data_IF_348074181673
#
_entry.id   IF_348074181673
#
_cell.length_a   1.000
_cell.length_b   1.000
_cell.length_c   1.000
_cell.angle_alpha   90.00
_cell.angle_beta   90.00
_cell.angle_gamma   90.00
#
_symmetry.space_group_name_H-M   'P 1'
#
loop_
_entity.id
_entity.type
_entity.pdbx_description
1 polymer ?
#
# COMPACT_ATOMS: atom_id res chain seq x y z
N UNK A 1 6.53 -16.75 9.07
CA UNK A 1 6.84 -15.88 8.09
C UNK A 1 5.50 -15.26 7.20
N UNK A 2 4.48 -15.76 7.03
CA UNK A 2 3.29 -15.25 6.51
C UNK A 2 2.50 -13.83 7.17
N UNK A 3 2.55 -13.64 7.88
CA UNK A 3 2.56 -11.81 9.13
C UNK A 3 3.38 -11.19 8.98
N UNK A 4 4.23 -11.80 8.78
CA UNK A 4 5.78 -10.18 8.86
C UNK A 4 5.29 -9.92 7.21
N UNK A 5 5.34 -10.82 6.41
CA UNK A 5 5.25 -10.26 4.81
C UNK A 5 3.54 -9.52 5.04
N UNK A 6 2.74 -10.23 5.46
CA UNK A 6 1.36 -9.28 5.30
C UNK A 6 1.76 -7.71 6.06
N UNK A 7 2.16 -7.91 6.68
CA UNK A 7 2.35 -6.17 8.09
C UNK A 7 2.93 -5.56 6.95
N UNK A 8 4.33 -6.31 6.50
CA UNK A 8 5.58 -5.47 5.76
C UNK A 8 5.36 -5.16 4.18
N UNK A 9 4.66 -5.96 3.81
CA UNK A 9 4.13 -6.09 2.39
C UNK A 9 3.14 -5.57 1.34
N UNK A 10 2.67 -6.48 1.47
CA UNK A 10 1.09 -6.83 1.52
C UNK A 10 0.27 -5.79 1.66
N UNK A 11 0.00 -5.62 2.70
CA UNK A 11 -0.83 -4.46 3.41
C UNK A 11 -0.89 -3.06 2.89
N UNK A 12 0.75 -2.64 3.45
CA UNK A 12 0.85 -1.84 2.79
C UNK A 12 1.30 -0.83 1.34
N UNK A 13 1.69 -2.17 0.65
CA UNK A 13 1.67 -1.95 -1.03
C UNK A 13 0.13 -1.76 -1.06
N UNK A 14 -0.88 -2.63 -0.80
CA UNK A 14 -2.44 -2.64 -1.51
C UNK A 14 -2.89 -1.45 -1.31
N UNK A 15 -2.86 -0.78 -0.21
CA UNK A 15 -3.34 0.21 0.23
C UNK A 15 -2.79 1.86 -0.42
N UNK A 16 -1.86 1.54 -0.31
CA UNK A 16 -0.95 2.48 -1.61
C UNK A 16 -1.12 2.69 -2.44
N UNK A 17 -1.11 1.36 -3.26
CA UNK A 17 -1.62 1.49 -4.52
C UNK A 17 -3.19 1.81 -5.07
N UNK A 18 -4.27 1.75 -4.43
CA UNK A 18 -5.71 2.21 -4.14
C UNK A 18 -5.33 3.63 -3.68
N UNK A 19 -5.25 4.10 -2.88
CA UNK A 19 -5.03 5.45 -2.48
C UNK A 19 -4.10 6.32 -3.47
N UNK A 20 -2.95 6.26 -3.98
CA UNK A 20 -2.25 7.12 -5.10
C UNK A 20 -2.90 6.26 -6.68
N UNK A 21 -3.59 5.29 -7.21
CA UNK A 21 -4.65 5.50 -7.89
C UNK A 21 -5.67 6.35 -8.10
N UNK A 22 -6.32 6.05 -7.07
CA UNK A 22 -7.68 7.24 -7.25
C UNK A 22 -7.92 8.43 -7.03
N UNK A 23 -6.36 8.68 -5.93
CA UNK A 23 -6.24 9.81 -6.13
C UNK A 23 -5.24 10.90 -7.22
N UNK A 24 -4.69 9.88 -8.44
CA UNK A 24 -4.49 10.64 -9.44
C UNK A 24 -5.91 10.40 -10.23
N UNK A 25 -5.92 9.66 -10.01
CA UNK A 25 -7.39 9.07 -11.50
C UNK A 25 -8.35 10.44 -10.84
N UNK A 26 -8.99 10.95 -10.37
CA UNK A 26 -10.08 12.17 -9.66
C UNK A 26 -9.65 13.25 -10.06
N UNK A 27 -8.05 13.29 -10.10
CA UNK A 27 -7.61 14.74 -10.47
C UNK A 27 -7.24 14.67 -12.21
N UNK A 28 -6.92 13.89 -12.88
CA UNK A 28 -7.15 13.99 -14.02
C UNK A 28 -6.22 12.06 -14.48
N UNK A 29 -7.31 11.39 -15.27
CA UNK A 29 -7.44 9.71 -14.70
C UNK A 29 -5.97 9.42 -16.08
N UNK A 30 -6.30 10.59 -17.11
CA UNK A 30 -5.23 10.90 -18.50
C UNK A 30 -3.64 9.99 -17.84
N UNK A 31 -3.45 10.66 -16.10
CA UNK A 31 -2.12 10.81 -15.38
C UNK A 31 -1.59 9.16 -15.50
N UNK A 32 -2.58 8.26 -15.26
CA UNK A 32 -2.72 6.98 -14.68
C UNK A 32 -3.05 5.76 -15.38
N UNK A 33 -4.03 6.38 -15.96
CA UNK A 33 -4.92 5.51 -16.53
C UNK A 33 -5.86 5.98 -17.95
N UNK A 34 -5.00 6.51 -19.11
CA UNK A 34 -5.73 6.95 -20.02
C UNK A 34 -6.76 6.60 -20.54
N UNK A 35 -7.67 6.75 -21.23
CA UNK A 35 -9.18 6.22 -21.93
C UNK A 35 -8.75 5.35 -23.53
N UNK A 36 -7.44 5.19 -23.50
CA UNK A 36 -7.70 4.04 -24.96
C UNK A 36 -7.46 2.73 -23.94
N UNK A 37 -7.20 2.69 -22.65
CA UNK A 37 -6.78 1.48 -22.11
C UNK A 37 -8.23 1.01 -21.79
N UNK A 38 -9.46 1.75 -21.91
CA UNK A 38 -11.09 1.22 -21.75
C UNK A 38 -11.15 0.33 -22.52
N UNK A 39 -11.13 0.25 -23.50
CA UNK A 39 -11.41 -0.83 -24.95
C UNK A 39 -10.41 -2.94 -24.51
N UNK A 40 -9.16 -2.81 -23.59
CA UNK A 40 -8.72 -3.71 -23.05
C UNK A 40 -9.07 -4.12 -22.14
N UNK A 41 -9.05 -2.99 -21.15
CA UNK A 41 -9.04 -2.95 -19.36
C UNK A 41 -10.51 -2.59 -18.82
N UNK A 42 -11.52 -3.80 -18.56
CA UNK A 42 -12.96 -2.98 -18.34
C UNK A 42 -13.09 -2.63 -17.37
N UNK A 43 -14.31 -2.05 -16.75
CA UNK A 43 -14.20 -1.07 -15.17
C UNK A 43 -13.97 -2.27 -13.97
N UNK A 44 -14.44 -3.18 -14.64
CA UNK A 44 -14.51 -3.92 -13.42
C UNK A 44 -13.24 -4.69 -13.13
N UNK A 45 -12.61 -5.14 -14.08
CA UNK A 45 -11.14 -5.46 -14.07
C UNK A 45 -9.91 -4.61 -13.01
N UNK A 46 -10.62 -2.76 -13.29
CA UNK A 46 -9.87 -1.76 -12.94
C UNK A 46 -10.34 -1.64 -11.34
N UNK A 47 -11.64 -1.74 -11.23
CA UNK A 47 -12.11 -1.84 -9.66
C UNK A 47 -11.03 -3.31 -8.52
N UNK A 48 -11.27 -4.82 -9.79
CA UNK A 48 -10.13 -5.68 -8.71
C UNK A 48 -8.93 -5.41 -8.58
N UNK A 49 -8.25 -4.48 -9.40
CA UNK A 49 -6.86 -4.03 -9.46
C UNK A 49 -6.50 -3.18 -8.29
N UNK A 50 -7.64 -2.03 -8.06
CA UNK A 50 -7.48 -1.16 -7.62
C UNK A 50 -8.03 -0.52 -6.32
N UNK A 51 -9.10 -1.07 -6.26
CA UNK A 51 -10.14 -1.41 -5.31
C UNK A 51 -10.28 -2.11 -4.12
N UNK A 52 -10.60 -3.67 -4.76
CA UNK A 52 -10.97 -5.13 -4.23
C UNK A 52 -9.37 -5.71 -3.42
N UNK A 53 -8.48 -5.27 -3.55
CA UNK A 53 -7.07 -5.25 -3.41
C UNK A 53 -6.84 -4.28 -1.66
N UNK A 54 -7.24 -3.29 -1.99
CA UNK A 54 -7.56 -2.71 -0.07
C UNK A 54 -8.52 -3.43 0.37
N UNK A 55 -9.47 -3.35 -0.32
CA UNK A 55 -10.85 -4.58 0.52
C UNK A 55 -10.59 -5.53 1.11
N UNK A 56 -9.55 -6.66 0.33
CA UNK A 56 -9.39 -7.40 0.50
C UNK A 56 -8.14 -7.54 2.27
N UNK A 57 -7.65 -6.78 2.04
CA UNK A 57 -6.18 -6.38 2.98
C UNK A 57 -6.80 -5.88 4.59
N UNK A 58 -8.04 -4.85 4.02
CA UNK A 58 -8.31 -4.86 5.08
C UNK A 58 -9.41 -5.74 6.10
N UNK A 59 -10.34 -6.55 5.69
CA UNK A 59 -10.71 -7.92 5.52
C UNK A 59 -9.77 -8.36 6.08
N UNK A 60 -8.74 -8.77 5.44
CA UNK A 60 -7.77 -9.72 6.86
C UNK A 60 -6.73 -9.28 7.78
N UNK A 61 -7.01 -8.05 7.54
CA UNK A 61 -6.41 -6.95 8.64
C UNK A 61 -7.63 -7.64 9.89
N UNK A 62 -8.64 -7.17 9.71
CA UNK A 62 -9.24 -7.13 10.99
C UNK A 62 -9.91 -8.69 11.22
N UNK A 63 -9.94 -9.78 10.43
CA UNK A 63 -10.98 -10.84 10.63
C UNK A 63 -9.42 -11.52 11.03
N UNK A 64 -8.24 -11.79 10.26
CA UNK A 64 -7.20 -12.79 10.59
C UNK A 64 -6.37 -12.51 11.95
N UNK A 65 -5.96 -13.43 12.21
CA UNK A 65 -4.75 -12.92 13.43
C UNK A 65 -3.60 -13.21 13.76
N UNK A 66 -3.17 -12.36 12.53
CA UNK A 66 -1.76 -12.24 12.40
C UNK A 66 -1.46 -11.03 13.34
N UNK A 67 0.40 -11.25 13.95
CA UNK A 67 0.58 -11.33 15.01
C UNK A 67 1.40 -10.18 14.28
N UNK A 68 1.89 -9.45 14.44
CA UNK A 68 2.91 -7.78 14.20
C UNK A 68 4.57 -8.71 14.40
N UNK A 69 4.94 -8.06 13.74
CA UNK A 69 6.57 -8.43 13.86
C UNK A 69 6.91 -8.08 15.08
N UNK A 70 7.77 -8.72 15.60
CA UNK A 70 8.68 -8.38 16.79
C UNK A 70 9.53 -7.80 16.73
N UNK A 71 10.21 -8.04 15.85
CA UNK A 71 11.18 -6.23 15.22
C UNK A 71 10.88 -5.58 13.80
N UNK A 72 9.93 -4.40 14.84
CA UNK A 72 9.29 -3.43 13.54
C UNK A 72 9.95 -2.88 12.49
N UNK A 73 11.42 -2.64 13.03
CA UNK A 73 12.36 -2.02 11.81
C UNK A 73 12.45 -2.66 10.78
N UNK A 74 12.57 -4.53 11.31
CA UNK A 74 12.77 -5.17 9.57
C UNK A 74 12.05 -4.77 8.67
N UNK A 75 10.66 -4.95 9.29
CA UNK A 75 9.08 -4.62 8.56
C UNK A 75 9.25 -3.03 7.51
N UNK A 76 10.13 -2.04 8.41
CA UNK A 76 9.78 -0.81 7.61
C UNK A 76 10.53 -0.99 6.83
N UNK A 77 12.13 -1.34 7.04
CA UNK A 77 13.61 -1.50 6.19
C UNK A 77 12.47 -2.22 4.78
N UNK A 78 12.44 -3.11 5.13
CA UNK A 78 11.71 -3.58 3.87
C UNK A 78 10.78 -3.02 3.15
N UNK A 79 9.94 -2.33 3.45
CA UNK A 79 8.65 -1.41 3.01
C UNK A 79 9.70 -0.66 1.99
N UNK A 80 10.56 0.02 2.62
CA UNK A 80 11.13 1.32 1.85
C UNK A 80 12.64 0.86 1.19
N UNK A 81 13.19 -0.36 1.18
CA UNK A 81 13.65 -1.36 0.29
C UNK A 81 13.13 -1.16 -1.32
N UNK A 82 11.98 -1.75 -0.65
CA UNK A 82 10.65 -2.27 -1.93
C UNK A 82 10.46 -1.06 -2.47
N UNK A 83 9.85 0.17 -2.09
CA UNK A 83 9.08 1.10 -2.45
C UNK A 83 10.48 2.06 -2.88
N UNK A 84 11.55 2.26 -2.56
CA UNK A 84 12.63 2.76 -3.35
C UNK A 84 13.23 2.34 -4.90
N UNK A 85 13.43 1.03 -4.74
CA UNK A 85 14.21 -0.16 -5.35
C UNK A 85 13.07 0.00 -6.83
N UNK A 86 11.74 -0.12 -6.53
CA UNK A 86 10.61 -0.17 -7.70
C UNK A 86 10.66 1.39 -8.19
N UNK A 87 10.51 2.35 -7.26
CA UNK A 87 10.97 3.21 -7.71
C UNK A 87 12.03 4.00 -8.60
N UNK A 88 13.21 3.35 -8.53
CA UNK A 88 14.46 3.84 -9.41
C UNK A 88 14.12 2.64 -10.16
N UNK A 89 13.52 1.08 -10.17
CA UNK A 89 13.27 0.89 -11.38
C UNK A 89 12.22 1.36 -12.56
N UNK A 90 11.35 2.01 -12.08
CA UNK A 90 10.79 3.13 -12.96
C UNK A 90 11.18 4.19 -13.57
N UNK A 91 12.00 4.70 -12.97
CA UNK A 91 13.02 6.00 -13.12
C UNK A 91 14.33 5.56 -14.37
N UNK A 92 14.57 4.13 -14.12
CA UNK A 92 15.47 3.63 -15.26
C UNK A 92 15.41 3.09 -16.31
N UNK A 93 13.43 2.82 -16.10
CA UNK A 93 12.92 2.73 -17.43
C UNK A 93 12.49 4.31 -18.53
N UNK A 94 12.58 4.80 -17.63
CA UNK A 94 12.12 6.41 -18.30
C UNK A 94 13.21 6.82 -18.64
N UNK A 95 14.40 6.52 -18.79
CA UNK A 95 15.88 7.56 -18.65
C UNK A 95 16.14 6.32 -20.04
N UNK A 96 16.25 5.24 -19.43
CA UNK A 96 16.92 4.38 -20.38
C UNK A 96 16.88 3.73 -21.98
N UNK A 97 14.76 4.10 -21.56
CA UNK A 97 14.43 3.55 -22.55
C UNK A 97 13.27 4.73 -22.95
N UNK A 98 12.82 5.63 -22.86
CA UNK A 98 12.29 7.16 -22.95
C UNK A 98 10.90 6.68 -23.14
N UNK A 99 10.50 5.89 -21.61
CA UNK A 99 9.34 5.33 -21.73
C UNK A 99 8.57 5.77 -20.52
N UNK A 100 7.73 6.35 -20.31
CA UNK A 100 7.14 6.69 -18.60
C UNK A 100 6.13 5.67 -18.30
N UNK A 101 6.37 4.17 -17.57
CA UNK A 101 5.55 3.81 -17.03
C UNK A 101 4.28 4.78 -16.72
N UNK A 102 4.60 5.70 -16.19
CA UNK A 102 3.14 6.87 -15.26
C UNK A 102 3.58 7.89 -15.88
N UNK A 103 2.56 8.46 -16.95
CA UNK A 103 2.47 9.60 -17.40
C UNK A 103 2.80 10.78 -16.10
N UNK A 104 2.07 10.59 -15.14
CA UNK A 104 2.19 11.92 -14.12
C UNK A 104 3.67 12.08 -13.94
N UNK A 105 4.63 11.10 -13.64
CA UNK A 105 5.91 11.19 -13.43
C UNK A 105 6.92 12.07 -14.14
N UNK A 106 6.49 11.53 -15.36
CA UNK A 106 6.94 12.86 -16.46
C UNK A 106 6.75 14.65 -16.73
N UNK A 107 5.29 14.65 -16.34
CA UNK A 107 4.59 15.86 -15.70
C UNK A 107 5.81 16.69 -14.56
N UNK A 108 6.70 15.46 -13.68
CA UNK A 108 7.22 16.43 -12.55
C UNK A 108 8.56 16.72 -12.64
N UNK A 109 8.72 17.47 -12.32
CA UNK A 109 10.32 18.53 -12.07
C UNK A 109 11.34 17.77 -11.15
N UNK A 110 11.96 17.78 -11.61
CA UNK A 110 13.19 16.78 -10.57
C UNK A 110 12.93 16.95 -8.92
N UNK A 111 12.60 18.17 -8.24
CA UNK A 111 12.47 18.42 -7.24
C UNK A 111 11.16 17.44 -6.70
N UNK A 112 10.25 18.11 -7.79
CA UNK A 112 9.40 17.34 -7.43
C UNK A 112 8.83 15.49 -7.59
N UNK A 113 9.97 15.06 -8.05
CA UNK A 113 10.38 13.67 -8.10
C UNK A 113 10.91 13.31 -6.80
N UNK A 114 11.70 13.96 -6.19
CA UNK A 114 12.18 13.64 -4.57
C UNK A 114 11.47 13.60 -3.67
N UNK A 115 10.60 14.78 -4.41
CA UNK A 115 9.16 14.95 -2.84
C UNK A 115 8.40 13.90 -2.85
N UNK A 116 8.15 13.58 -4.06
CA UNK A 116 7.10 12.28 -4.30
C UNK A 116 7.74 11.30 -3.93
N UNK A 117 8.81 10.79 -4.30
CA UNK A 117 9.33 9.52 -3.74
C UNK A 117 9.92 9.69 -2.17
N UNK A 118 9.90 11.00 -1.32
CA UNK A 118 9.85 10.48 -0.07
C UNK A 118 8.40 10.86 0.69
N UNK A 119 7.13 11.44 -0.59
CA UNK A 119 6.14 11.40 0.34
C UNK A 119 5.87 9.75 -0.19
N UNK A 120 5.91 9.19 -0.63
CA UNK A 120 5.89 7.73 -0.71
C UNK A 120 6.46 6.49 0.08
N UNK A 121 8.06 6.81 0.21
CA UNK A 121 8.63 5.93 1.69
C UNK A 121 7.38 6.35 2.54
N UNK A 122 7.27 7.43 3.38
CA UNK A 122 6.53 8.04 4.16
C UNK A 122 5.30 7.85 4.72
N UNK A 123 4.49 7.77 3.41
CA UNK A 123 3.24 7.22 3.40
C UNK A 123 3.12 5.78 3.43
N UNK A 124 3.93 4.92 3.04
CA UNK A 124 3.92 3.42 3.21
C UNK A 124 4.64 3.10 4.45
N UNK A 125 5.43 3.40 5.57
CA UNK A 125 5.85 3.84 6.51
C UNK A 125 4.86 4.32 7.72
N UNK A 126 3.90 4.92 7.16
CA UNK A 126 2.63 5.53 7.59
C UNK A 126 1.91 4.58 7.79
N UNK A 127 1.62 3.36 6.73
CA UNK A 127 0.44 2.70 6.64
C UNK A 127 1.19 1.49 6.97
N UNK A 128 2.11 0.72 7.28
CA UNK A 128 2.54 -0.49 8.24
C UNK A 128 2.32 0.42 9.66
N UNK A 129 2.53 0.82 9.89
CA UNK A 129 2.41 1.69 11.64
C UNK A 129 0.94 1.39 12.24
N UNK A 130 0.48 2.02 11.10
CA UNK A 130 -1.17 1.77 11.38
C UNK A 130 -1.57 0.59 11.56
N UNK A 131 -1.19 -0.21 10.37
CA UNK A 131 -1.49 -1.82 10.67
C UNK A 131 -1.39 -2.58 11.94
N UNK A 132 -0.23 -2.12 12.18
CA UNK A 132 0.49 -2.54 14.03
C UNK A 132 0.22 -2.19 14.60
N UNK A 133 -0.54 -0.99 14.41
CA UNK A 133 -1.64 0.07 15.86
C UNK A 133 -3.07 -0.49 16.33
N UNK A 134 -3.17 -0.72 14.87
CA UNK A 134 -4.57 -1.01 14.49
C UNK A 134 -5.04 -2.68 15.51
N UNK A 135 -4.05 -3.69 15.13
CA UNK A 135 -3.90 -4.90 15.43
C UNK A 135 -3.38 -4.66 17.08
N UNK A 136 -3.20 -4.23 17.69
CA UNK A 136 -2.47 -4.08 18.90
C UNK A 136 -3.82 -3.41 19.93
N UNK A 137 -4.46 -2.53 18.96
CA UNK A 137 -5.89 -1.85 19.93
C UNK A 137 -6.99 -3.10 20.11
N UNK A 138 -6.81 -4.27 18.34
CA UNK A 138 -8.03 -4.72 18.36
C UNK A 138 -7.37 -6.75 19.67
N UNK A 139 -6.53 -6.15 19.16
CA UNK A 139 -5.51 -7.49 20.14
C UNK A 139 -5.97 -7.47 21.73
N UNK A 140 -6.12 -6.23 22.24
CA UNK A 140 -6.38 -5.63 23.61
C UNK A 140 -7.68 -6.22 23.93
N UNK A 141 -8.68 -5.36 22.83
CA UNK A 141 -9.89 -5.33 23.34
C UNK A 141 -10.23 -6.96 22.93
N UNK A 142 -9.94 -8.06 23.07
CA UNK A 142 -10.24 -9.24 22.48
C UNK A 142 -9.70 -9.80 23.76
N UNK A 143 -9.10 -9.69 24.40
CA UNK A 143 -8.46 -10.33 25.61
C UNK A 143 -9.41 -9.77 27.27
N UNK A 144 -9.53 -8.36 26.56
CA UNK A 144 -10.40 -7.60 27.86
C UNK A 144 -11.66 -9.15 27.75
N UNK A 145 -12.73 -8.72 26.84
CA UNK A 145 -13.10 -9.91 26.46
C UNK A 145 -13.38 -11.36 26.79
N UNK A 146 -12.77 -11.95 26.70
CA UNK A 146 -12.36 -13.41 27.22
C UNK A 146 -12.09 -13.43 28.92
N UNK A 147 -11.34 -12.31 29.45
CA UNK A 147 -11.51 -12.17 30.90
C UNK A 147 -12.51 -12.21 31.56
N UNK A 148 -13.57 -10.96 31.03
CA UNK A 148 -14.44 -10.76 31.78
C UNK A 148 -15.40 -11.90 31.08
N UNK A 149 -15.89 -12.68 30.26
CA UNK A 149 -16.25 -13.95 30.32
C UNK A 149 -16.12 -15.39 30.80
N UNK A 150 -14.71 -15.42 31.19
CA UNK A 150 -14.12 -16.47 32.29
C UNK A 150 -14.38 -16.11 33.52
N UNK A 151 -14.77 -14.68 34.09
CA UNK A 151 -15.21 -14.49 35.06
C UNK A 151 -16.52 -14.60 36.13
N UNK A 152 -17.26 -15.11 34.62
CA UNK A 152 -18.76 -15.00 34.77
C UNK A 152 -19.02 -16.43 34.83
N UNK A 153 -18.37 -17.72 34.53
CA UNK A 153 -18.29 -18.50 34.80
C UNK A 153 -17.70 -18.83 35.95
#
# INVERSE_FOLDING_TARGET
MTSFLFYSLAFPVAMFVTISFWSIWSIDRELIFPKIFDKYYPFWLNQTAHTLVAIAVLIELMLARWTPPAKQSYGLVLINLFSYSYGALVLYIAIAHNVWVYPFISKLDWPQRIGFAVAFGLLNSLLYRLAIEFNRRFSTDRLQCQSTASKKR
#
